data_IF_955216673979
#
_entry.id   IF_955216673979
#
_cell.length_a   1.000
_cell.length_b   1.000
_cell.length_c   1.000
_cell.angle_alpha   90.00
_cell.angle_beta   90.00
_cell.angle_gamma   90.00
#
_symmetry.space_group_name_H-M   'P 1'
#
loop_
_entity.id
_entity.type
_entity.pdbx_description
1 polymer ?
#
# COMPACT_ATOMS: atom_id res chain seq x y z
N UNK A 1 -0.34 28.29 -6.22
CA UNK A 1 0.61 27.91 -7.12
C UNK A 1 0.43 26.70 -7.78
N UNK A 2 -0.07 26.34 -8.91
CA UNK A 2 -0.82 25.28 -9.33
C UNK A 2 0.50 24.71 -10.25
N UNK A 3 1.27 23.62 -9.76
CA UNK A 3 2.67 23.33 -10.14
C UNK A 3 2.36 22.67 -11.61
N UNK A 4 0.78 22.24 -12.14
CA UNK A 4 0.59 21.94 -13.39
C UNK A 4 1.03 19.71 -13.71
N UNK A 5 0.72 19.47 -12.59
CA UNK A 5 0.85 17.79 -12.08
C UNK A 5 0.15 17.21 -11.56
N UNK A 6 -0.72 16.79 -12.11
CA UNK A 6 -1.61 15.40 -12.11
C UNK A 6 -1.40 13.97 -10.73
N UNK A 7 -2.06 14.30 -9.68
CA UNK A 7 -1.64 13.12 -8.84
C UNK A 7 -3.04 12.54 -8.42
N UNK A 8 -2.63 11.09 -7.95
CA UNK A 8 -3.79 10.21 -6.93
C UNK A 8 -2.98 9.69 -6.41
N UNK A 9 -3.44 9.19 -5.52
CA UNK A 9 -3.41 8.93 -4.49
C UNK A 9 -4.12 7.62 -4.05
N UNK A 10 -3.76 6.28 -4.13
CA UNK A 10 -3.82 4.87 -4.20
C UNK A 10 -3.40 4.18 -2.85
N UNK A 11 -4.64 3.79 -1.85
CA UNK A 11 -4.29 3.39 -0.70
C UNK A 11 -5.37 2.61 0.14
N UNK A 12 -5.76 1.70 1.05
CA UNK A 12 -6.06 0.59 1.54
C UNK A 12 -7.89 1.44 1.74
N UNK A 13 -7.98 2.43 1.27
CA UNK A 13 -9.47 2.65 1.68
C UNK A 13 -10.06 3.13 0.41
N UNK A 14 -9.61 3.78 -0.54
CA UNK A 14 -9.81 3.55 -2.20
C UNK A 14 -10.02 1.97 -2.67
N UNK A 15 -8.92 1.14 -2.61
CA UNK A 15 -8.26 0.34 -3.45
C UNK A 15 -9.17 -0.76 -2.69
N UNK A 16 -9.05 -1.52 -1.25
CA UNK A 16 -9.73 -2.12 -0.43
C UNK A 16 -11.27 -2.70 -0.71
N UNK A 17 -11.74 -1.04 -0.98
CA UNK A 17 -13.25 -0.83 -0.87
C UNK A 17 -14.25 -1.40 -2.07
N UNK A 18 -12.73 -1.16 -3.23
CA UNK A 18 -13.07 -1.19 -4.16
C UNK A 18 -12.68 -2.60 -5.36
N UNK A 19 -11.54 -2.01 -6.04
CA UNK A 19 -10.81 -3.20 -6.67
C UNK A 19 -10.36 -4.38 -6.52
N UNK A 20 -10.13 -4.37 -4.86
CA UNK A 20 -9.76 -5.69 -3.80
C UNK A 20 -10.51 -6.23 -2.94
N UNK A 21 -11.88 -5.81 -2.92
CA UNK A 21 -12.98 -6.16 -2.21
C UNK A 21 -12.75 -7.07 -1.55
N UNK A 22 -12.47 -8.44 -2.65
CA UNK A 22 -12.33 -9.69 -2.85
C UNK A 22 -11.42 -10.36 -1.56
N UNK A 23 -10.05 -9.65 -1.77
CA UNK A 23 -9.20 -10.02 -1.06
C UNK A 23 -9.40 -9.70 0.79
N UNK A 24 -8.87 -10.72 1.56
CA UNK A 24 -8.85 -10.49 2.74
C UNK A 24 -7.04 -10.10 3.32
N UNK A 25 -6.67 -11.12 4.25
CA UNK A 25 -5.28 -10.88 4.64
C UNK A 25 -4.34 -11.69 4.56
N UNK A 26 -4.63 -12.75 4.17
CA UNK A 26 -3.94 -13.69 3.95
C UNK A 26 -2.34 -13.23 3.56
N UNK A 27 -1.54 -13.88 3.64
CA UNK A 27 -0.19 -13.71 2.38
C UNK A 27 -0.29 -13.61 0.96
N UNK A 28 -1.28 -15.08 0.27
CA UNK A 28 -1.42 -14.57 -1.13
C UNK A 28 -2.43 -13.65 -1.59
N UNK A 29 -3.59 -13.15 -0.51
CA UNK A 29 -4.49 -12.18 -0.58
C UNK A 29 -3.77 -10.68 -0.62
N UNK A 30 -2.36 -10.26 0.25
CA UNK A 30 -1.46 -9.45 0.32
C UNK A 30 -0.78 -9.11 -0.83
N UNK A 31 -0.19 -10.33 -1.21
CA UNK A 31 0.51 -10.51 -2.16
C UNK A 31 0.01 -10.05 -4.04
N UNK A 32 -1.73 -10.27 -4.27
CA UNK A 32 -2.36 -10.10 -4.87
C UNK A 32 -3.02 -9.01 -5.20
N UNK A 33 -2.89 -8.50 -3.84
CA UNK A 33 -3.51 -6.90 -3.62
C UNK A 33 -2.35 -5.70 -4.11
N UNK A 34 -0.89 -6.07 -3.52
CA UNK A 34 -0.22 -5.74 -4.11
C UNK A 34 0.26 -5.48 -5.71
N UNK A 35 0.25 -6.75 -6.09
CA UNK A 35 0.07 -7.29 -7.81
C UNK A 35 -1.14 -6.38 -8.62
N UNK A 36 -2.35 -6.57 -7.87
CA UNK A 36 -3.35 -5.20 -8.40
C UNK A 36 -2.85 -3.82 -8.24
N UNK A 37 -2.14 -3.28 -7.42
CA UNK A 37 -2.40 -1.95 -7.19
C UNK A 37 -0.52 -1.42 -7.87
N UNK A 38 0.44 -2.43 -8.59
CA UNK A 38 0.86 -2.09 -9.13
C UNK A 38 0.76 -2.21 -10.68
N UNK A 39 0.19 -2.93 -11.06
CA UNK A 39 -0.53 -2.73 -12.32
C UNK A 39 -1.48 -1.51 -12.55
N UNK A 40 -2.43 -1.16 -11.45
CA UNK A 40 -3.11 0.17 -11.36
C UNK A 40 -2.32 1.59 -11.74
N UNK A 41 -1.00 1.26 -10.64
CA UNK A 41 -0.15 2.42 -10.72
C UNK A 41 0.33 2.22 -12.26
N UNK A 42 1.10 1.51 -12.80
CA UNK A 42 1.70 1.20 -13.75
C UNK A 42 0.29 2.18 -15.11
N UNK A 43 -0.92 2.09 -15.20
CA UNK A 43 -1.77 2.56 -15.90
C UNK A 43 -1.83 3.67 -15.74
N UNK A 44 -1.62 4.58 -14.20
CA UNK A 44 -1.96 5.95 -14.02
C UNK A 44 -0.65 6.77 -14.24
N UNK A 45 0.63 6.33 -14.26
CA UNK A 45 1.61 6.87 -14.25
C UNK A 45 2.06 6.94 -15.96
N UNK A 46 1.23 5.72 -17.16
CA UNK A 46 1.33 5.62 -18.38
C UNK A 46 0.50 6.44 -18.95
N UNK A 47 -0.56 7.06 -17.63
CA UNK A 47 -1.91 8.38 -18.51
C UNK A 47 -1.25 9.77 -18.30
N UNK A 48 -0.09 9.70 -17.52
CA UNK A 48 1.15 10.72 -16.77
C UNK A 48 0.89 11.51 -15.72
N UNK A 49 0.26 10.69 -14.50
CA UNK A 49 -0.08 10.97 -13.36
C UNK A 49 1.44 10.56 -12.29
N UNK A 50 1.57 11.57 -11.75
CA UNK A 50 2.28 11.10 -10.02
C UNK A 50 1.31 10.25 -9.29
N UNK A 51 1.64 9.35 -9.26
CA UNK A 51 0.77 7.93 -8.09
C UNK A 51 1.42 7.83 -6.91
N UNK A 52 0.71 8.27 -6.02
CA UNK A 52 1.25 8.13 -4.56
C UNK A 52 0.87 6.89 -4.11
N UNK A 53 1.13 5.86 -3.24
CA UNK A 53 0.76 4.79 -2.97
C UNK A 53 1.20 3.72 -1.38
N UNK A 54 0.32 4.14 -0.88
CA UNK A 54 0.51 3.74 0.73
C UNK A 54 0.07 2.69 1.39
N UNK A 55 0.53 1.63 1.52
CA UNK A 55 0.37 0.24 1.66
C UNK A 55 1.09 -0.47 2.63
N UNK A 56 0.96 -1.25 3.32
CA UNK A 56 1.76 -2.09 4.34
C UNK A 56 2.00 -3.18 3.06
N UNK A 57 3.40 -3.00 2.76
CA UNK A 57 4.43 -4.19 2.07
C UNK A 57 5.29 -5.07 2.54
N UNK A 58 5.19 -5.76 3.41
CA UNK A 58 6.03 -6.00 4.45
C UNK A 58 7.01 -6.89 3.75
N UNK A 59 6.58 -7.50 2.78
CA UNK A 59 7.87 -8.64 1.99
C UNK A 59 8.67 -7.69 0.79
N UNK A 60 9.66 -7.90 1.15
CA UNK A 60 10.84 -7.39 -0.13
C UNK A 60 9.80 -8.22 -1.37
N UNK A 61 10.03 -9.14 -1.62
CA UNK A 61 9.53 -9.35 -2.88
C UNK A 61 8.46 -9.04 -3.53
N UNK A 62 7.11 -8.62 -2.47
CA UNK A 62 6.00 -8.18 -3.26
C UNK A 62 6.57 -6.35 -3.89
N UNK A 63 7.63 -5.69 -3.04
CA UNK A 63 7.86 -4.29 -3.55
C UNK A 63 9.03 -4.68 -4.89
N UNK A 64 9.59 -5.92 -4.97
CA UNK A 64 10.31 -6.07 -6.22
C UNK A 64 9.07 -6.40 -7.13
N UNK A 65 8.08 -6.99 -6.93
CA UNK A 65 7.25 -6.99 -8.00
C UNK A 65 6.54 -6.22 -8.75
N UNK A 66 6.36 -5.09 -7.39
CA UNK A 66 5.74 -3.70 -8.08
C UNK A 66 6.80 -3.14 -8.51
N UNK A 67 7.99 -2.86 -8.31
CA UNK A 67 9.28 -2.42 -9.26
C UNK A 67 9.29 -3.07 -10.66
N UNK A 68 9.43 -4.71 -10.53
CA UNK A 68 9.81 -4.85 -11.87
C UNK A 68 8.16 -4.37 -12.92
N UNK A 69 6.91 -4.63 -12.30
CA UNK A 69 5.67 -4.02 -13.34
C UNK A 69 5.57 -2.81 -13.92
N UNK A 70 6.24 -1.53 -12.83
CA UNK A 70 6.33 -0.25 -13.26
C UNK A 70 7.35 0.14 -14.03
N UNK A 71 8.38 -0.47 -13.39
CA UNK A 71 9.66 -0.61 -14.06
C UNK A 71 10.57 0.96 -13.33
N UNK A 72 11.90 0.54 -13.46
CA UNK A 72 12.67 1.43 -12.42
C UNK A 72 12.66 2.89 -12.65
N UNK A 73 12.88 3.11 -13.67
CA UNK A 73 12.61 4.77 -14.40
C UNK A 73 11.56 5.21 -13.68
N UNK A 74 10.43 4.97 -13.20
CA UNK A 74 8.47 5.56 -13.38
C UNK A 74 8.43 4.92 -11.30
N UNK A 75 9.19 4.16 -10.79
CA UNK A 75 9.13 3.63 -9.00
C UNK A 75 10.16 3.91 -8.27
N UNK A 76 9.75 4.45 -7.30
CA UNK A 76 10.51 5.22 -6.52
C UNK A 76 9.78 4.44 -4.77
N UNK A 77 10.72 3.55 -4.03
CA UNK A 77 10.64 3.36 -3.11
C UNK A 77 10.81 4.36 -1.69
N UNK A 78 10.27 4.45 -0.94
CA UNK A 78 10.00 5.27 0.17
C UNK A 78 9.87 4.25 1.25
N UNK A 79 10.76 4.15 2.25
CA UNK A 79 10.62 3.63 3.61
C UNK A 79 10.43 4.38 4.40
N UNK A 80 9.14 4.30 5.63
CA UNK A 80 8.75 4.85 6.35
C UNK A 80 9.20 4.63 7.18
N UNK A 81 10.18 4.65 8.17
CA UNK A 81 10.78 3.85 9.47
C UNK A 81 10.20 4.54 10.48
N UNK A 82 9.40 4.05 11.13
CA UNK A 82 8.96 4.70 12.02
C UNK A 82 8.96 3.75 13.53
N UNK A 83 9.18 3.71 14.21
CA UNK A 83 9.49 2.52 15.45
C UNK A 83 7.90 2.39 15.83
N UNK A 84 8.06 0.86 15.84
CA UNK A 84 6.82 0.19 15.92
C UNK A 84 6.14 0.66 17.40
N UNK A 85 7.03 0.93 18.60
CA UNK A 85 6.21 1.69 19.71
C UNK A 85 5.50 2.76 19.44
N UNK A 86 6.01 3.58 18.65
CA UNK A 86 5.33 5.00 18.28
C UNK A 86 3.97 4.79 17.16
N UNK A 87 3.98 3.71 16.91
CA UNK A 87 2.73 3.39 15.94
C UNK A 87 1.89 2.59 16.76
N UNK A 88 2.06 1.99 17.32
CA UNK A 88 1.29 1.78 18.41
C UNK A 88 0.65 2.99 19.52
N UNK A 89 1.48 3.91 19.86
CA UNK A 89 1.34 5.05 20.89
C UNK A 89 0.35 5.79 19.77
N UNK A 90 0.47 6.06 18.88
CA UNK A 90 -0.87 6.77 17.98
C UNK A 90 -1.88 6.14 18.06
N UNK A 91 -1.65 4.57 17.36
CA UNK A 91 -3.09 3.94 17.06
C UNK A 91 -4.25 5.05 16.56
N UNK A 92 -4.35 5.65 15.49
CA UNK A 92 -5.39 6.81 14.89
C UNK A 92 -6.89 5.53 14.04
N UNK A 93 -6.15 4.45 14.52
CA UNK A 93 -7.78 3.33 14.25
C UNK A 93 -8.47 2.82 15.28
N UNK A 94 -7.24 2.55 15.76
CA UNK A 94 -7.39 1.63 17.45
C UNK A 94 -7.05 -0.03 17.06
N UNK A 95 -6.47 -0.20 16.12
CA UNK A 95 -6.30 -1.46 15.82
C UNK A 95 -5.37 -2.31 16.22
N UNK A 96 -4.42 -1.56 16.29
CA UNK A 96 -3.30 -2.36 17.38
C UNK A 96 -3.48 -2.65 18.50
N UNK A 97 -4.55 -2.06 19.46
CA UNK A 97 -5.39 -2.29 20.88
C UNK A 97 -6.34 -3.72 20.37
N UNK A 98 -6.54 -3.43 19.39
CA UNK A 98 -7.55 -5.13 18.78
C UNK A 98 -6.98 -6.21 18.36
N UNK A 99 -5.78 -5.83 17.90
CA UNK A 99 -4.65 -6.60 17.69
C UNK A 99 -3.90 -7.31 18.72
N UNK A 100 -4.08 -6.56 19.89
CA UNK A 100 -3.04 -7.21 21.45
C UNK A 100 -4.03 -7.48 21.67
N UNK A 101 -5.57 -7.50 21.95
CA UNK A 101 -6.72 -7.93 22.46
C UNK A 101 -6.93 -9.71 21.38
N UNK A 102 -6.08 -9.77 20.87
CA UNK A 102 -6.74 -10.99 20.01
C UNK A 102 -8.17 -11.11 18.48
N UNK A 103 -8.36 -10.12 18.80
CA UNK A 103 -9.23 -9.61 18.10
C UNK A 103 -9.64 -9.53 16.35
N UNK A 104 -7.64 -9.13 15.96
CA UNK A 104 -7.31 -9.18 14.58
C UNK A 104 -6.62 -10.11 14.63
N UNK A 105 -6.43 -11.09 13.33
CA UNK A 105 -5.59 -12.07 13.74
C UNK A 105 -4.55 -12.12 12.14
N UNK A 106 -3.43 -12.27 12.39
CA UNK A 106 -2.52 -12.08 11.15
C UNK A 106 -2.45 -10.64 10.94
N UNK A 107 -2.25 -9.27 12.30
CA UNK A 107 -1.62 -7.90 12.03
C UNK A 107 -0.21 -7.61 11.59
N UNK A 108 -0.17 -6.48 11.15
CA UNK A 108 1.25 -6.53 11.01
C UNK A 108 1.29 -5.40 11.85
#
# INVERSE_FOLDING_TARGET
>A
VERGRHTYLLDGDNVRMGLCRDLGFSDADREENIRRIAELGRLFVDAGLIVITAFISPFRADRDLARSIIGDDAFIEVFVDTPLAECERRDPKGLYGKARAGLIKNFT
#
